data_IF_010143358022
#
_entry.id   IF_010143358022
#
_cell.length_a   1.000
_cell.length_b   1.000
_cell.length_c   1.000
_cell.angle_alpha   90.00
_cell.angle_beta   90.00
_cell.angle_gamma   90.00
#
_symmetry.space_group_name_H-M   'P 1'
#
loop_
_entity.id
_entity.type
_entity.pdbx_description
1 polymer ?
#
# COMPACT_ATOMS: atom_id res chain seq x y z
N UNK A 1 -60.89 -48.40 -45.09
CA UNK A 1 -59.88 -48.12 -44.17
C UNK A 1 -59.15 -46.73 -44.65
N UNK A 2 -59.29 -45.53 -43.76
CA UNK A 2 -58.48 -44.61 -43.36
C UNK A 2 -59.20 -43.29 -42.99
N UNK A 3 -59.27 -43.46 -41.78
CA UNK A 3 -59.64 -41.80 -40.69
C UNK A 3 -58.17 -41.33 -40.98
N UNK A 4 -58.41 -39.62 -41.31
CA UNK A 4 -57.77 -39.32 -41.03
C UNK A 4 -57.76 -37.71 -39.73
N UNK A 5 -57.17 -38.24 -38.30
CA UNK A 5 -58.12 -37.51 -37.36
C UNK A 5 -56.82 -35.98 -37.55
N UNK A 6 -57.96 -35.03 -36.82
CA UNK A 6 -57.63 -33.54 -36.80
C UNK A 6 -56.68 -33.70 -35.11
N UNK A 7 -55.37 -32.47 -35.68
CA UNK A 7 -54.29 -32.36 -35.19
C UNK A 7 -54.90 -31.31 -33.92
N UNK A 8 -54.71 -31.24 -32.35
CA UNK A 8 -55.43 -29.63 -31.91
C UNK A 8 -53.79 -29.05 -31.75
N UNK A 9 -54.62 -27.57 -32.05
CA UNK A 9 -54.09 -26.43 -32.04
C UNK A 9 -53.18 -26.52 -30.68
N UNK A 10 -52.41 -26.45 -30.47
CA UNK A 10 -51.60 -26.00 -28.95
C UNK A 10 -51.08 -24.63 -28.71
N UNK A 11 -52.05 -23.71 -27.99
CA UNK A 11 -51.68 -22.71 -27.48
C UNK A 11 -50.74 -22.42 -26.81
N UNK A 12 -48.66 -21.69 -27.00
CA UNK A 12 -48.22 -21.45 -26.17
C UNK A 12 -48.31 -20.67 -25.78
N UNK A 13 -48.06 -20.39 -24.02
CA UNK A 13 -48.63 -19.03 -23.01
C UNK A 13 -47.01 -18.85 -22.56
N UNK A 14 -46.76 -17.31 -23.51
CA UNK A 14 -45.68 -17.05 -23.16
C UNK A 14 -46.25 -16.29 -21.86
N UNK A 15 -45.29 -17.11 -20.93
CA UNK A 15 -44.79 -16.47 -19.47
C UNK A 15 -43.73 -15.52 -19.74
N UNK A 16 -44.06 -14.40 -19.81
CA UNK A 16 -43.24 -13.26 -19.35
C UNK A 16 -42.03 -13.51 -18.20
N UNK A 17 -40.85 -13.22 -18.31
CA UNK A 17 -39.66 -13.77 -17.20
C UNK A 17 -40.24 -12.33 -16.47
N UNK A 18 -40.69 -12.59 -15.08
CA UNK A 18 -41.16 -11.13 -14.66
C UNK A 18 -39.73 -10.80 -14.28
N UNK A 19 -39.02 -9.58 -14.80
CA UNK A 19 -38.23 -8.47 -14.30
C UNK A 19 -37.93 -8.32 -13.13
N UNK A 20 -37.18 -9.12 -11.91
CA UNK A 20 -36.99 -8.85 -11.12
C UNK A 20 -35.22 -8.08 -11.13
N UNK A 21 -35.49 -6.70 -10.75
CA UNK A 21 -33.94 -5.92 -11.11
C UNK A 21 -32.58 -6.72 -10.63
N UNK A 22 -31.99 -6.89 -11.09
CA UNK A 22 -30.85 -7.62 -11.09
C UNK A 22 -29.89 -7.55 -9.68
N UNK A 23 -29.88 -8.60 -8.66
CA UNK A 23 -29.47 -8.03 -7.17
C UNK A 23 -28.23 -7.58 -7.15
N UNK A 24 -27.82 -6.85 -6.46
CA UNK A 24 -26.82 -6.04 -6.02
C UNK A 24 -25.28 -7.11 -6.17
N UNK A 25 -25.37 -8.09 -5.94
CA UNK A 25 -24.17 -9.14 -5.96
C UNK A 25 -23.67 -9.48 -7.76
N UNK A 26 -24.73 -9.40 -8.69
CA UNK A 26 -24.97 -9.83 -9.72
C UNK A 26 -24.45 -8.40 -10.76
N UNK A 27 -24.67 -6.92 -9.61
CA UNK A 27 -24.03 -6.05 -10.46
C UNK A 27 -22.77 -5.83 -10.04
N UNK A 28 -22.26 -6.17 -8.75
CA UNK A 28 -21.27 -6.24 -8.75
C UNK A 28 -20.56 -7.20 -9.37
N UNK A 29 -20.79 -8.08 -9.70
CA UNK A 29 -20.48 -9.78 -10.39
C UNK A 29 -19.75 -9.09 -12.28
N UNK A 30 -20.65 -8.21 -12.51
CA UNK A 30 -20.71 -7.88 -13.84
C UNK A 30 -19.05 -6.75 -13.76
N UNK A 31 -18.95 -5.87 -12.62
CA UNK A 31 -17.93 -4.77 -12.23
C UNK A 31 -16.12 -5.70 -12.27
N UNK A 32 -16.94 -6.73 -11.11
CA UNK A 32 -15.63 -7.71 -11.38
C UNK A 32 -15.15 -7.68 -12.53
N UNK A 33 -15.90 -8.43 -13.39
CA UNK A 33 -15.69 -8.84 -14.96
C UNK A 33 -15.47 -8.19 -15.52
N UNK A 34 -15.09 -6.73 -15.00
CA UNK A 34 -14.83 -4.81 -16.23
C UNK A 34 -16.07 -5.11 -16.78
N UNK A 35 -16.91 -5.48 -16.91
CA UNK A 35 -18.71 -4.83 -17.90
C UNK A 35 -18.92 -3.51 -17.12
N UNK A 36 -18.85 -2.93 -17.09
CA UNK A 36 -19.25 -1.36 -16.29
C UNK A 36 -19.87 -0.70 -16.97
N UNK A 37 -20.06 -1.14 -18.38
CA UNK A 37 -21.25 -0.69 -19.00
C UNK A 37 -22.81 -1.13 -18.30
N UNK A 38 -22.80 -2.57 -18.43
CA UNK A 38 -23.55 -3.52 -17.86
C UNK A 38 -23.82 -3.29 -16.46
N UNK A 39 -22.64 -3.36 -15.74
CA UNK A 39 -22.85 -2.75 -13.76
C UNK A 39 -23.81 -1.86 -13.95
N UNK A 40 -23.30 -0.79 -14.78
CA UNK A 40 -24.25 0.39 -14.42
C UNK A 40 -25.53 0.54 -14.96
N UNK A 41 -25.83 -0.23 -15.80
CA UNK A 41 -27.38 -0.73 -16.69
C UNK A 41 -28.32 -0.87 -15.00
N UNK A 42 -27.82 -2.27 -14.83
CA UNK A 42 -28.09 -3.30 -13.66
C UNK A 42 -28.31 -2.37 -12.21
N UNK A 43 -27.33 -1.08 -11.78
CA UNK A 43 -27.44 -0.35 -10.37
C UNK A 43 -28.52 0.66 -11.46
N UNK A 44 -28.87 1.40 -12.40
CA UNK A 44 -29.94 1.76 -12.98
C UNK A 44 -31.17 1.55 -12.60
N UNK A 45 -31.24 0.18 -13.56
CA UNK A 45 -32.65 -0.93 -13.24
C UNK A 45 -32.99 -1.04 -11.54
N UNK A 46 -32.01 -0.79 -11.34
CA UNK A 46 -32.24 -1.13 -9.01
C UNK A 46 -32.71 -0.30 -8.37
N UNK A 47 -31.83 1.29 -9.19
CA UNK A 47 -32.72 2.57 -8.44
C UNK A 47 -33.71 3.04 -9.50
N UNK A 48 -34.35 2.36 -10.13
CA UNK A 48 -35.93 3.22 -10.93
C UNK A 48 -36.54 2.02 -9.53
N UNK A 49 -36.37 1.12 -9.41
CA UNK A 49 -37.03 0.46 -8.44
C UNK A 49 -37.56 0.74 -6.72
N UNK A 50 -35.49 1.21 -6.46
CA UNK A 50 -35.85 1.84 -5.23
C UNK A 50 -34.68 2.91 -5.09
N UNK A 51 -35.13 4.15 -5.22
CA UNK A 51 -34.13 5.48 -5.88
C UNK A 51 -33.42 6.09 -4.44
N UNK A 52 -33.80 5.46 -3.52
CA UNK A 52 -33.25 5.66 -1.83
C UNK A 52 -32.20 4.47 -1.63
N UNK A 53 -31.53 3.48 -2.41
CA UNK A 53 -30.90 2.25 -2.24
C UNK A 53 -29.43 2.48 -2.18
N UNK A 54 -28.98 3.02 -0.70
CA UNK A 54 -27.51 3.68 -0.53
C UNK A 54 -26.86 3.12 -0.87
N UNK A 55 -26.63 1.71 -1.18
CA UNK A 55 -25.34 0.87 -1.41
C UNK A 55 -25.57 0.72 -3.13
N UNK A 56 -26.48 0.79 -3.81
CA UNK A 56 -26.51 1.00 -5.30
C UNK A 56 -26.27 2.21 -5.46
N UNK A 57 -26.60 3.61 -4.95
CA UNK A 57 -26.39 4.77 -5.24
C UNK A 57 -24.75 5.11 -4.99
N UNK A 58 -24.06 4.24 -4.32
CA UNK A 58 -22.35 4.37 -3.98
C UNK A 58 -22.04 4.00 -4.99
N UNK A 59 -22.64 2.59 -5.45
CA UNK A 59 -21.95 1.75 -6.24
C UNK A 59 -21.58 2.39 -7.95
N UNK A 60 -22.94 3.04 -8.31
CA UNK A 60 -23.08 3.99 -9.39
C UNK A 60 -22.44 4.97 -9.36
N UNK A 61 -21.71 5.65 -8.72
CA UNK A 61 -20.69 6.54 -8.33
C UNK A 61 -19.42 6.12 -8.78
N UNK A 62 -19.39 4.73 -8.33
CA UNK A 62 -17.80 4.41 -8.44
C UNK A 62 -18.31 3.44 -9.66
N UNK A 63 -19.09 3.04 -10.62
CA UNK A 63 -18.91 2.56 -11.84
C UNK A 63 -18.81 4.04 -12.51
N UNK A 64 -19.54 5.40 -12.54
CA UNK A 64 -19.00 6.45 -13.16
C UNK A 64 -17.86 6.81 -13.24
N UNK A 65 -17.17 6.77 -12.29
CA UNK A 65 -15.60 7.41 -11.96
C UNK A 65 -14.86 6.00 -13.06
N UNK A 66 -14.97 4.51 -13.12
CA UNK A 66 -14.38 3.55 -13.69
C UNK A 66 -14.61 3.56 -15.73
N UNK A 67 -15.86 4.26 -15.63
CA UNK A 67 -16.18 4.41 -16.90
C UNK A 67 -16.00 5.95 -17.24
N UNK A 68 -14.56 6.70 -16.32
CA UNK A 68 -14.21 8.38 -16.98
C UNK A 68 -15.20 9.13 -17.12
N UNK A 69 -15.87 8.86 -16.26
CA UNK A 69 -17.25 10.03 -16.61
C UNK A 69 -17.34 10.53 -15.13
N UNK A 70 -16.53 11.36 -15.40
CA UNK A 70 -15.58 11.95 -13.45
C UNK A 70 -16.44 13.11 -13.55
N UNK A 71 -17.51 14.05 -14.30
CA UNK A 71 -18.32 14.89 -14.19
C UNK A 71 -19.60 14.21 -12.98
N UNK A 72 -20.12 12.99 -14.08
CA UNK A 72 -21.16 12.74 -12.90
C UNK A 72 -21.61 11.65 -12.12
N UNK A 73 -19.99 11.15 -11.66
CA UNK A 73 -19.64 10.84 -10.43
C UNK A 73 -19.25 11.57 -9.62
N UNK A 74 -18.81 12.91 -9.57
CA UNK A 74 -18.74 13.88 -8.67
C UNK A 74 -20.26 14.50 -8.81
N UNK A 75 -21.14 14.50 -9.36
CA UNK A 75 -22.76 14.89 -8.91
C UNK A 75 -23.30 14.21 -7.81
N UNK A 76 -23.24 12.60 -8.45
CA UNK A 76 -23.57 11.64 -7.34
C UNK A 76 -23.20 11.93 -6.09
N UNK A 77 -21.73 11.92 -6.09
CA UNK A 77 -21.20 11.64 -4.75
C UNK A 77 -21.99 13.01 -3.87
N UNK A 78 -21.73 14.05 -4.35
CA UNK A 78 -22.00 15.08 -3.89
C UNK A 78 -23.54 15.04 -3.31
N UNK A 79 -24.49 14.63 -4.09
CA UNK A 79 -25.75 14.65 -3.81
C UNK A 79 -25.72 13.26 -2.40
N UNK A 80 -25.45 12.46 -2.80
CA UNK A 80 -24.94 11.26 -1.48
C UNK A 80 -24.57 11.89 0.00
N UNK A 81 -23.68 12.84 -0.51
CA UNK A 81 -23.16 13.71 0.53
C UNK A 81 -24.31 14.66 0.92
N UNK A 82 -25.17 15.62 0.54
CA UNK A 82 -26.10 16.16 1.16
C UNK A 82 -26.98 16.03 1.70
N UNK A 83 -27.35 14.15 1.87
CA UNK A 83 -28.61 13.44 2.04
C UNK A 83 -27.57 13.06 3.54
N UNK A 84 -26.04 12.66 3.43
CA UNK A 84 -25.45 12.06 4.25
C UNK A 84 -24.35 12.24 4.60
N UNK A 85 -24.58 12.89 5.18
CA UNK A 85 -22.97 13.91 4.91
C UNK A 85 -21.91 12.82 6.24
N UNK A 86 -22.75 12.23 7.31
CA UNK A 86 -21.66 11.22 7.87
C UNK A 86 -20.92 10.16 7.39
N UNK A 87 -21.68 9.58 6.35
CA UNK A 87 -20.71 8.77 5.12
C UNK A 87 -18.93 8.86 4.87
N UNK A 88 -18.11 8.50 5.53
CA UNK A 88 -16.82 8.41 4.93
C UNK A 88 -16.36 7.98 3.56
N UNK A 89 -16.89 7.26 3.22
CA UNK A 89 -16.28 6.63 1.97
C UNK A 89 -16.95 7.45 0.61
N UNK A 90 -17.93 8.11 0.27
CA UNK A 90 -18.29 9.22 -0.20
C UNK A 90 -17.33 10.88 -0.34
N UNK A 91 -17.09 10.95 0.93
CA UNK A 91 -16.10 11.84 1.26
C UNK A 91 -14.54 11.71 0.54
N UNK A 92 -14.25 10.20 0.70
CA UNK A 92 -12.81 9.50 0.12
C UNK A 92 -13.30 9.73 -1.60
N UNK A 93 -14.39 9.16 -2.07
CA UNK A 93 -14.64 8.80 -3.24
C UNK A 93 -14.26 10.23 -4.10
N UNK A 94 -15.09 11.21 -3.80
CA UNK A 94 -15.25 12.58 -4.16
C UNK A 94 -14.08 13.33 -3.62
N UNK A 95 -12.79 13.32 -3.15
CA UNK A 95 -11.50 13.59 -2.64
C UNK A 95 -10.64 13.34 -4.12
N UNK A 96 -11.17 11.82 -4.11
CA UNK A 96 -10.10 11.15 -5.26
C UNK A 96 -10.33 12.31 -6.66
N UNK A 97 -11.23 11.94 -7.02
CA UNK A 97 -12.47 12.60 -8.40
C UNK A 97 -11.97 14.42 -8.09
N UNK A 98 -11.92 15.00 -7.31
CA UNK A 98 -11.29 16.33 -6.95
C UNK A 98 -9.78 16.06 -7.30
N UNK A 99 -8.95 15.53 -6.98
CA UNK A 99 -7.66 15.68 -7.37
C UNK A 99 -7.12 14.80 -8.66
N UNK A 100 -7.93 14.73 -9.22
CA UNK A 100 -7.67 14.26 -10.76
C UNK A 100 -8.51 15.45 -11.50
N UNK A 101 -8.84 16.06 -11.04
CA UNK A 101 -9.31 17.99 -11.57
C UNK A 101 -7.97 18.68 -11.22
N UNK A 102 -7.00 18.66 -10.00
CA UNK A 102 -6.33 19.40 -9.64
C UNK A 102 -6.49 20.72 -8.61
N UNK A 103 -7.57 19.68 -8.07
CA UNK A 103 -8.89 20.51 -6.92
C UNK A 103 -8.24 20.03 -5.13
N UNK A 104 -6.66 19.87 -5.22
CA UNK A 104 -6.30 19.26 -4.33
C UNK A 104 -6.26 19.45 -2.75
N UNK A 105 -6.72 21.43 -2.84
CA UNK A 105 -7.24 21.54 -1.52
C UNK A 105 -8.61 21.21 -0.79
N UNK A 106 -9.28 21.04 -1.88
CA UNK A 106 -10.59 20.51 -2.03
C UNK A 106 -11.16 18.65 -1.48
N UNK A 107 -9.93 17.98 -2.24
CA UNK A 107 -9.64 16.74 -2.27
C UNK A 107 -9.20 17.11 -0.35
N UNK A 108 -8.30 17.87 -0.37
CA UNK A 108 -7.75 17.26 1.13
C UNK A 108 -8.91 17.39 2.23
N UNK A 109 -9.95 18.45 1.96
CA UNK A 109 -10.64 18.83 2.84
C UNK A 109 -12.13 17.64 3.16
N UNK A 110 -11.31 17.40 2.04
CA UNK A 110 -12.85 15.51 2.23
C UNK A 110 -12.50 14.54 2.42
N UNK A 111 -11.03 14.47 2.41
CA UNK A 111 -10.21 12.94 2.84
C UNK A 111 -9.92 13.32 4.58
N UNK A 112 -9.92 14.66 4.91
CA UNK A 112 -9.91 15.19 6.29
C UNK A 112 -11.24 14.59 7.22
N UNK A 113 -12.20 15.06 6.38
CA UNK A 113 -14.08 14.57 6.43
C UNK A 113 -13.80 12.90 6.82
N UNK A 114 -13.61 12.77 5.86
CA UNK A 114 -13.74 10.75 5.88
C UNK A 114 -13.00 10.80 7.13
N UNK A 115 -11.55 10.68 7.34
CA UNK A 115 -10.52 10.21 8.59
C UNK A 115 -11.29 10.73 9.60
N UNK A 116 -11.99 12.11 9.60
CA UNK A 116 -12.79 12.21 10.87
C UNK A 116 -13.92 11.54 11.45
N UNK A 117 -14.81 11.48 10.39
CA UNK A 117 -15.56 10.34 10.17
C UNK A 117 -15.71 8.62 10.53
N UNK A 118 -14.78 8.14 9.95
CA UNK A 118 -13.56 6.86 10.37
C UNK A 118 -12.04 6.87 10.17
N UNK A 119 -11.44 7.10 11.84
CA UNK A 119 -10.08 7.33 11.85
C UNK A 119 -9.49 6.34 11.13
N UNK A 120 -9.41 4.85 11.30
CA UNK A 120 -9.51 3.66 10.47
C UNK A 120 -9.28 3.52 9.50
N UNK A 121 -9.76 4.61 8.15
CA UNK A 121 -9.85 4.04 7.14
C UNK A 121 -8.67 4.49 6.26
N UNK A 122 -7.88 3.29 6.44
CA UNK A 122 -6.49 3.22 5.99
C UNK A 122 -6.34 4.28 4.42
N UNK A 123 -7.12 3.36 3.41
CA UNK A 123 -6.95 4.41 1.80
C UNK A 123 -7.76 5.83 2.43
N UNK A 124 -8.03 6.32 3.02
CA UNK A 124 -8.64 8.28 3.37
C UNK A 124 -7.06 8.93 4.18
N UNK A 125 -6.04 8.06 4.75
CA UNK A 125 -4.85 8.14 4.74
C UNK A 125 -3.88 8.11 3.78
N UNK A 126 -3.94 7.10 3.20
CA UNK A 126 -2.71 6.83 1.81
C UNK A 126 -3.35 8.17 0.70
N UNK A 127 -4.86 8.26 0.46
CA UNK A 127 -4.85 8.99 -0.38
C UNK A 127 -4.45 10.43 -0.14
N UNK A 128 -4.62 11.03 1.98
CA UNK A 128 -4.34 12.46 2.47
C UNK A 128 -2.97 12.56 2.25
N UNK A 129 -2.14 11.52 1.97
CA UNK A 129 -0.89 11.30 2.14
C UNK A 129 0.12 11.99 0.76
N UNK A 130 -0.90 11.74 -0.39
CA UNK A 130 -0.77 11.57 -1.69
C UNK A 130 -0.46 13.47 -2.29
N UNK A 131 -2.20 13.76 -1.25
CA UNK A 131 -2.59 15.00 -1.92
C UNK A 131 -1.60 16.01 -1.01
N UNK A 132 -0.88 15.92 0.14
CA UNK A 132 -0.06 16.47 0.91
C UNK A 132 1.10 16.50 0.25
N UNK A 133 1.94 15.50 -0.49
CA UNK A 133 2.57 15.37 -1.46
C UNK A 133 2.69 16.53 -2.73
N UNK A 134 1.64 16.10 -3.60
CA UNK A 134 1.37 17.41 -4.30
C UNK A 134 1.26 18.36 -4.29
N UNK A 135 0.37 18.70 -2.91
CA UNK A 135 0.50 20.39 -2.61
C UNK A 135 2.04 20.85 -2.30
N UNK A 136 2.69 19.58 -1.62
CA UNK A 136 4.08 20.12 -1.00
C UNK A 136 4.66 20.62 -2.65
N UNK A 137 4.64 19.97 -3.42
CA UNK A 137 5.25 19.59 -4.79
C UNK A 137 4.74 21.23 -5.29
N UNK A 138 3.59 21.35 -5.45
CA UNK A 138 3.16 23.15 -5.85
C UNK A 138 3.85 24.20 -4.93
N UNK A 139 3.72 23.97 -3.61
CA UNK A 139 4.74 25.15 -3.08
C UNK A 139 5.82 25.33 -3.24
N UNK A 140 6.73 24.08 -3.25
CA UNK A 140 8.15 24.01 -3.44
C UNK A 140 8.22 24.52 -5.30
N UNK A 141 7.64 24.29 -6.28
CA UNK A 141 7.35 25.25 -7.28
C UNK A 141 7.45 26.20 -7.56
N UNK A 142 6.34 26.85 -6.61
CA UNK A 142 6.15 28.54 -6.97
C UNK A 142 7.34 29.05 -6.09
N UNK A 143 7.92 28.28 -5.15
CA UNK A 143 9.23 29.15 -4.17
C UNK A 143 10.56 28.80 -5.26
N UNK A 144 10.61 27.85 -6.25
CA UNK A 144 11.30 27.82 -7.03
C UNK A 144 11.34 28.70 -8.22
N UNK A 145 9.66 29.05 -8.65
CA UNK A 145 9.50 29.79 -9.58
C UNK A 145 10.06 31.71 -9.23
N UNK A 146 9.81 31.88 -7.86
CA UNK A 146 9.81 33.33 -7.30
C UNK A 146 11.29 33.61 -7.48
N UNK A 147 12.19 32.56 -7.25
CA UNK A 147 13.84 32.83 -6.71
C UNK A 147 14.76 31.54 -7.72
N UNK A 148 15.24 31.27 -9.07
CA UNK A 148 15.67 30.09 -9.13
C UNK A 148 16.82 29.24 -8.69
N UNK A 149 17.26 30.21 -7.79
CA UNK A 149 18.66 29.65 -7.02
C UNK A 149 18.51 29.65 -5.95
N UNK A 150 16.73 29.43 -5.11
CA UNK A 150 16.49 28.41 -3.76
C UNK A 150 16.83 26.75 -4.24
N UNK A 151 18.41 26.64 -3.84
CA UNK A 151 18.72 25.37 -3.62
C UNK A 151 18.01 24.29 -2.65
N UNK A 152 17.09 25.06 -2.13
CA UNK A 152 16.33 23.98 -0.81
C UNK A 152 15.48 23.97 -1.47
N UNK A 153 14.36 24.53 -2.46
CA UNK A 153 13.02 24.18 -2.75
C UNK A 153 13.60 23.23 -4.25
N UNK A 154 14.87 23.13 -4.29
CA UNK A 154 15.31 22.44 -5.80
C UNK A 154 15.32 20.81 -5.35
N UNK A 155 16.57 21.17 -4.00
CA UNK A 155 16.58 19.96 -3.64
C UNK A 155 15.28 19.12 -3.15
N UNK A 156 13.97 20.19 -2.04
CA UNK A 156 12.94 18.98 -2.17
C UNK A 156 12.03 18.40 -2.84
N UNK A 157 12.02 19.62 -4.32
CA UNK A 157 11.41 18.65 -5.41
C UNK A 157 11.69 17.45 -6.07
N UNK A 158 13.25 17.67 -6.23
CA UNK A 158 14.07 16.33 -5.98
C UNK A 158 14.14 14.97 -5.69
N UNK A 159 13.38 15.39 -4.25
CA UNK A 159 13.14 14.61 -3.49
C UNK A 159 11.85 13.81 -3.54
N UNK A 160 10.68 15.01 -4.05
CA UNK A 160 9.17 14.28 -3.96
C UNK A 160 8.98 14.29 -5.86
N UNK A 161 9.90 13.94 -6.73
CA UNK A 161 9.80 13.64 -7.69
C UNK A 161 9.27 11.71 -8.36
N UNK A 162 10.42 11.17 -7.05
CA UNK A 162 10.07 9.81 -6.45
C UNK A 162 9.16 9.19 -6.28
N UNK A 163 7.96 10.36 -5.22
CA UNK A 163 7.02 10.03 -4.19
C UNK A 163 5.96 10.13 -5.58
N UNK A 164 6.38 11.56 -6.24
CA UNK A 164 5.21 12.06 -7.42
C UNK A 164 4.79 11.37 -8.75
N UNK A 165 6.14 10.48 -8.94
CA UNK A 165 5.90 10.05 -10.39
C UNK A 165 5.33 8.40 -10.16
N UNK A 166 4.73 8.18 -8.84
CA UNK A 166 3.99 6.92 -9.05
C UNK A 166 2.83 7.72 -9.83
N UNK A 167 3.07 7.21 -11.33
CA UNK A 167 2.27 7.01 -12.23
C UNK A 167 0.62 7.44 -11.65
N UNK A 168 0.01 8.16 -11.85
CA UNK A 168 -1.56 8.25 -11.76
C UNK A 168 -2.42 7.31 -11.36
N UNK A 169 -2.02 6.90 -9.72
CA UNK A 169 -2.33 5.38 -9.68
C UNK A 169 -4.26 5.77 -9.95
N UNK A 170 -4.54 5.35 -10.87
CA UNK A 170 -6.20 5.70 -11.21
C UNK A 170 -6.73 5.56 -9.72
N UNK A 171 -8.19 6.71 -9.85
CA UNK A 171 -8.26 6.79 -8.33
C UNK A 171 -8.50 5.82 -7.60
N UNK A 172 -8.18 5.47 -6.24
CA UNK A 172 -8.35 4.64 -5.57
C UNK A 172 -10.09 4.60 -4.79
N UNK A 173 -10.83 4.41 -5.63
CA UNK A 173 -12.04 4.85 -5.29
C UNK A 173 -12.32 2.82 -4.64
N UNK A 174 -13.39 3.36 -3.45
CA UNK A 174 -13.18 1.96 -2.75
C UNK A 174 -14.26 1.41 -3.43
N UNK A 175 -13.84 -0.12 -3.78
CA UNK A 175 -15.45 -0.86 -4.84
C UNK A 175 -15.98 -1.57 -4.08
N UNK A 176 -15.59 -1.58 -2.67
CA UNK A 176 -17.07 -2.15 -1.18
C UNK A 176 -17.82 -0.82 -0.60
N UNK A 177 -18.91 -0.85 -1.02
CA UNK A 177 -19.96 -0.53 -0.05
C UNK A 177 -19.95 -1.34 0.89
N UNK A 178 -19.75 -0.97 2.12
CA UNK A 178 -20.10 -1.77 3.43
C UNK A 178 -20.04 -0.46 4.70
N UNK A 179 -21.05 0.37 4.73
CA UNK A 179 -21.02 1.17 5.66
C UNK A 179 -20.59 0.28 7.18
N UNK A 180 -19.25 1.00 7.60
CA UNK A 180 -18.92 -0.02 8.81
C UNK A 180 -18.92 1.34 9.90
N UNK A 181 -20.50 0.99 9.97
CA UNK A 181 -20.95 1.95 11.61
C UNK A 181 -20.86 1.11 12.75
N UNK A 182 -19.08 1.56 13.01
CA UNK A 182 -18.92 1.37 14.79
C UNK A 182 -17.80 2.85 15.31
N UNK A 183 -18.00 3.18 16.04
CA UNK A 183 -16.77 4.27 17.02
C UNK A 183 -17.20 4.48 17.85
N UNK A 184 -16.13 4.06 18.45
CA UNK A 184 -15.88 4.09 20.21
C UNK A 184 -14.51 3.48 20.62
N UNK A 185 -13.77 4.46 21.50
CA UNK A 185 -13.51 5.32 21.97
C UNK A 185 -11.88 5.82 21.89
N UNK A 186 -11.28 6.48 22.22
CA UNK A 186 -9.75 6.61 21.78
C UNK A 186 -9.36 6.80 23.61
N UNK A 187 -8.26 6.25 24.00
CA UNK A 187 -7.56 5.91 24.96
C UNK A 187 -6.22 7.25 25.49
N UNK A 188 -6.98 8.31 26.55
CA UNK A 188 -6.72 8.85 27.37
C UNK A 188 -5.05 9.26 27.47
N UNK A 189 -4.26 10.25 27.16
CA UNK A 189 -2.22 10.53 28.15
C UNK A 189 -3.06 11.31 28.94
N UNK A 190 -2.20 10.48 29.94
CA UNK A 190 -1.72 10.43 31.49
C UNK A 190 -0.28 11.43 31.59
N UNK A 191 -0.50 12.71 31.84
CA UNK A 191 0.81 13.12 32.22
C UNK A 191 1.43 12.66 33.52
N UNK A 192 2.78 12.65 33.25
CA UNK A 192 3.64 12.62 34.61
C UNK A 192 4.77 13.74 35.04
N UNK A 193 3.98 14.46 36.23
CA UNK A 193 4.63 15.08 37.00
C UNK A 193 6.23 15.43 37.72
N UNK A 194 6.72 16.22 37.43
CA UNK A 194 8.25 15.90 38.08
C UNK A 194 7.93 15.97 39.99
N UNK A 195 9.59 15.77 40.51
CA UNK A 195 9.92 16.22 41.52
C UNK A 195 11.35 16.85 41.58
N UNK A 196 12.05 17.43 42.38
CA UNK A 196 12.63 18.60 42.35
C UNK A 196 13.94 17.90 43.64
N UNK A 197 14.97 18.54 43.50
CA UNK A 197 16.88 18.61 44.33
C UNK A 197 16.27 18.57 45.63
N UNK A 198 16.91 18.16 47.14
CA UNK A 198 18.80 18.39 46.65
C UNK A 198 19.22 17.20 47.82
N UNK A 199 20.07 16.74 47.93
CA UNK A 199 21.14 17.67 48.74
C UNK A 199 22.80 16.64 48.36
N UNK A 200 23.62 18.18 49.02
CA UNK A 200 25.28 17.79 49.68
C UNK A 200 25.44 18.39 50.97
N UNK A 201 26.88 18.30 51.48
CA UNK A 201 27.68 17.28 50.84
C UNK A 201 28.36 16.20 52.38
N UNK A 202 29.56 15.72 52.37
CA UNK A 202 30.69 15.63 53.13
C UNK A 202 31.94 14.99 52.53
N UNK A 203 33.08 16.19 52.97
CA UNK A 203 34.35 15.91 52.33
C UNK A 203 35.29 14.89 53.38
N UNK A 204 36.05 14.08 52.48
CA UNK A 204 36.85 13.41 53.48
C UNK A 204 38.45 13.59 52.70
N UNK A 205 39.05 14.52 52.72
CA UNK A 205 40.82 14.00 52.96
C UNK A 205 41.15 13.24 51.01
N UNK A 206 42.07 14.21 50.60
CA UNK A 206 43.14 14.16 49.81
C UNK A 206 44.07 13.02 50.16
N UNK A 207 44.40 12.07 49.62
CA UNK A 207 46.12 11.44 49.21
C UNK A 207 46.76 11.36 48.32
N UNK A 208 47.55 12.18 48.09
CA UNK A 208 49.15 12.10 47.55
C UNK A 208 48.94 11.62 46.08
N UNK A 209 49.16 12.12 45.04
CA UNK A 209 49.62 11.91 43.58
C UNK A 209 50.85 11.28 43.58
N UNK A 210 50.86 9.90 43.56
CA UNK A 210 51.24 8.37 42.67
C UNK A 210 51.36 8.85 41.08
N UNK A 211 52.40 9.02 40.23
CA UNK A 211 51.95 9.05 38.66
C UNK A 211 51.55 7.88 38.70
N UNK A 212 50.37 7.10 38.21
CA UNK A 212 49.81 5.89 37.95
C UNK A 212 50.64 5.71 36.61
N UNK A 213 50.90 4.98 35.72
CA UNK A 213 51.54 5.00 34.31
C UNK A 213 50.02 4.73 33.67
N UNK A 214 49.76 6.01 32.67
CA UNK A 214 48.80 6.17 31.34
C UNK A 214 47.74 4.59 31.24
N UNK A 215 46.59 4.52 31.54
CA UNK A 215 45.70 3.00 31.11
C UNK A 215 46.24 3.04 29.62
N UNK A 216 46.48 1.79 29.44
CA UNK A 216 46.99 1.70 28.05
C UNK A 216 45.48 1.29 27.42
N UNK A 217 45.04 1.47 26.54
CA UNK A 217 43.71 2.42 25.77
C UNK A 217 43.63 0.89 25.24
N UNK A 218 42.07 0.83 26.30
CA UNK A 218 41.30 -0.34 26.24
C UNK A 218 41.43 -1.08 24.68
N UNK A 219 41.23 -2.12 24.37
CA UNK A 219 41.27 -2.68 23.06
C UNK A 219 40.31 -2.48 22.51
N UNK A 220 40.21 -1.92 21.14
CA UNK A 220 39.45 -1.91 20.31
C UNK A 220 38.75 -2.58 20.28
N UNK A 221 37.31 -2.77 19.92
CA UNK A 221 36.06 -3.54 19.68
C UNK A 221 35.77 -3.23 18.66
N UNK A 222 35.31 -4.05 17.23
CA UNK A 222 34.23 -4.04 16.57
C UNK A 222 33.11 -4.28 16.72
N UNK A 223 32.01 -3.69 16.83
CA UNK A 223 30.39 -3.75 16.57
C UNK A 223 29.69 -3.37 15.33
N UNK A 224 28.35 -4.13 15.40
CA UNK A 224 27.59 -3.46 14.21
C UNK A 224 26.73 -2.56 14.94
N UNK A 225 26.24 -1.73 14.10
CA UNK A 225 25.61 -0.55 14.39
C UNK A 225 24.64 -1.28 13.36
N UNK A 226 22.80 -1.19 13.92
CA UNK A 226 21.68 -1.21 13.27
C UNK A 226 20.82 -0.48 12.85
N UNK A 227 19.44 -1.04 12.46
CA UNK A 227 18.62 0.01 12.34
C UNK A 227 18.65 1.19 11.33
N UNK A 228 18.91 1.51 9.90
CA UNK A 228 18.96 2.14 9.25
C UNK A 228 17.72 1.66 7.80
N UNK A 229 17.14 2.71 7.79
CA UNK A 229 16.19 1.99 6.67
C UNK A 229 16.44 2.81 5.04
N UNK A 230 17.82 3.73 5.77
CA UNK A 230 18.34 3.90 4.30
C UNK A 230 20.29 4.70 4.50
N UNK A 231 20.67 5.71 3.89
CA UNK A 231 21.90 6.24 3.88
C UNK A 231 21.84 7.07 4.32
N UNK A 232 20.44 8.64 4.35
CA UNK A 232 21.27 9.33 5.33
C UNK A 232 20.88 8.95 6.61
N UNK A 233 20.28 7.97 7.36
CA UNK A 233 19.59 8.09 8.42
C UNK A 233 21.36 7.34 8.71
N UNK A 234 22.74 6.76 8.28
CA UNK A 234 23.76 6.64 8.20
C UNK A 234 24.82 7.96 9.08
N UNK A 235 24.60 9.05 8.14
CA UNK A 235 25.49 9.99 8.30
C UNK A 235 26.03 10.79 9.73
N UNK A 236 24.23 10.67 10.28
CA UNK A 236 24.21 11.53 12.11
C UNK A 236 25.01 10.60 12.83
N UNK A 237 24.87 9.26 13.07
CA UNK A 237 25.37 8.44 13.69
C UNK A 237 26.91 7.95 13.26
N UNK A 238 27.20 7.85 11.75
CA UNK A 238 28.84 7.95 11.74
C UNK A 238 28.97 9.01 12.15
N UNK A 239 28.95 10.31 11.95
CA UNK A 239 29.36 11.38 12.59
C UNK A 239 29.97 11.74 14.30
N UNK A 240 28.53 11.09 14.88
CA UNK A 240 28.46 10.84 16.28
C UNK A 240 29.68 9.84 16.79
N UNK A 241 29.95 8.64 16.32
CA UNK A 241 30.73 7.23 16.44
C UNK A 241 32.29 8.31 16.11
N UNK A 242 32.46 8.86 15.09
CA UNK A 242 34.01 9.22 14.80
C UNK A 242 34.46 10.42 15.81
N UNK A 243 33.04 11.18 16.42
CA UNK A 243 33.67 12.20 17.46
C UNK A 243 34.00 11.50 18.33
N UNK A 244 33.36 10.39 19.09
CA UNK A 244 33.97 9.46 19.97
C UNK A 244 35.12 9.13 19.66
N UNK A 245 35.48 9.15 19.00
CA UNK A 245 37.08 8.30 18.50
C UNK A 245 36.91 6.88 17.73
N UNK A 246 35.94 6.29 17.65
CA UNK A 246 35.58 5.18 16.54
C UNK A 246 35.91 5.50 15.17
N UNK A 247 36.49 3.94 14.63
CA UNK A 247 36.67 4.24 13.27
C UNK A 247 35.54 3.27 12.96
N UNK A 248 34.86 4.01 11.72
CA UNK A 248 33.48 3.63 11.31
C UNK A 248 33.73 3.48 9.73
N UNK A 249 33.26 1.89 9.58
CA UNK A 249 32.51 1.68 8.24
C UNK A 249 31.17 1.47 7.88
N UNK A 250 30.56 2.14 6.73
CA UNK A 250 29.61 2.28 6.45
C UNK A 250 29.10 0.96 5.75
N UNK A 251 28.58 -0.15 5.56
CA UNK A 251 27.91 -0.79 4.77
C UNK A 251 26.42 -0.50 3.98
N UNK A 252 26.78 -1.24 2.78
CA UNK A 252 25.41 -1.26 1.95
C UNK A 252 25.35 -2.56 1.30
N UNK A 253 24.46 -3.27 1.33
CA UNK A 253 24.45 -4.56 0.88
C UNK A 253 22.83 -4.85 0.32
N UNK A 254 23.30 -5.13 -1.15
CA UNK A 254 22.13 -5.29 -1.74
C UNK A 254 21.30 -6.98 -1.38
N UNK A 255 20.31 -6.98 -1.17
CA UNK A 255 19.49 -8.46 -0.45
C UNK A 255 18.38 -8.47 -1.80
N UNK A 256 17.83 -9.47 -2.18
CA UNK A 256 17.06 -9.57 -3.51
C UNK A 256 16.07 -10.32 -2.47
N UNK A 257 14.87 -9.45 -1.99
CA UNK A 257 13.51 -10.26 -1.01
C UNK A 257 12.96 -10.31 -1.97
N UNK A 258 12.42 -11.40 -2.05
CA UNK A 258 10.88 -12.45 -2.45
C UNK A 258 9.80 -11.40 -1.80
N UNK A 259 9.47 -10.74 -2.58
CA UNK A 259 8.16 -10.00 -2.36
C UNK A 259 6.85 -11.07 -2.55
N UNK A 260 6.90 -11.89 -3.40
CA UNK A 260 6.00 -12.39 -3.90
C UNK A 260 6.21 -13.81 -4.57
N UNK A 261 5.04 -14.47 -4.97
CA UNK A 261 5.08 -15.66 -5.85
C UNK A 261 4.16 -15.72 -7.24
N UNK A 262 4.83 -16.07 -8.01
CA UNK A 262 3.60 -15.69 -8.97
C UNK A 262 3.16 -17.12 -9.78
N UNK A 263 1.86 -17.30 -10.03
CA UNK A 263 0.91 -18.60 -10.49
C UNK A 263 1.02 -18.07 -11.82
N UNK A 264 2.07 -19.22 -12.98
CA UNK A 264 1.24 -19.27 -14.42
C UNK A 264 1.24 -20.62 -15.15
N UNK A 265 0.78 -20.57 -16.20
CA UNK A 265 0.35 -21.35 -16.93
C UNK A 265 1.26 -21.21 -18.16
N UNK A 266 2.04 -22.61 -18.48
CA UNK A 266 3.92 -21.88 -19.44
C UNK A 266 3.44 -21.54 -20.56
N UNK A 267 4.20 -20.64 -21.19
CA UNK A 267 4.35 -19.85 -22.51
C UNK A 267 3.44 -21.76 -23.14
N UNK A 268 2.29 -21.09 -24.29
CA UNK A 268 2.25 -21.55 -25.57
C UNK A 268 2.75 -21.21 -26.85
N UNK A 269 2.44 -22.04 -27.95
CA UNK A 269 2.96 -22.01 -29.06
C UNK A 269 2.26 -20.57 -30.02
N UNK A 270 1.30 -20.20 -29.60
CA UNK A 270 0.91 -19.07 -29.81
C UNK A 270 -0.25 -18.15 -29.72
N UNK A 271 -0.78 -17.06 -30.21
CA UNK A 271 -2.15 -16.97 -29.29
C UNK A 271 -3.62 -17.52 -29.26
N UNK A 272 -3.49 -18.34 -30.58
CA UNK A 272 -4.82 -19.48 -30.33
C UNK A 272 -4.85 -20.43 -29.74
N UNK A 273 -3.51 -20.98 -29.46
CA UNK A 273 -3.64 -22.05 -28.30
C UNK A 273 -3.38 -21.38 -26.97
N UNK A 274 -3.23 -20.26 -26.70
CA UNK A 274 -3.69 -19.71 -25.52
C UNK A 274 -4.87 -19.12 -25.23
N UNK A 275 -5.81 -18.74 -26.37
CA UNK A 275 -7.36 -18.71 -26.43
C UNK A 275 -7.92 -19.71 -26.03
N UNK A 276 -7.48 -20.87 -26.85
CA UNK A 276 -8.08 -22.55 -26.18
C UNK A 276 -7.93 -23.15 -24.76
N UNK A 277 -6.87 -22.59 -24.52
CA UNK A 277 -6.25 -22.86 -22.79
C UNK A 277 -6.73 -22.24 -22.15
N UNK A 278 -7.35 -20.66 -22.09
CA UNK A 278 -8.11 -20.35 -21.31
C UNK A 278 -9.30 -20.21 -21.45
N UNK A 279 -10.29 -21.22 -22.38
CA UNK A 279 -11.68 -21.22 -22.59
C UNK A 279 -11.71 -22.45 -21.14
N UNK A 280 -11.11 -23.40 -21.89
CA UNK A 280 -10.48 -24.54 -20.82
C UNK A 280 -10.21 -24.65 -19.68
N UNK A 281 -9.83 -23.53 -19.10
CA UNK A 281 -9.64 -23.10 -17.71
C UNK A 281 -10.53 -22.97 -17.17
N UNK A 282 -11.11 -21.54 -17.54
CA UNK A 282 -13.19 -21.36 -17.87
C UNK A 282 -13.67 -21.91 -17.51
N UNK A 283 -14.14 -23.21 -18.64
CA UNK A 283 -14.97 -24.19 -18.49
C UNK A 283 -15.03 -25.00 -17.43
N UNK A 284 -13.40 -25.27 -16.90
CA UNK A 284 -12.88 -26.06 -15.60
C UNK A 284 -13.34 -25.85 -14.36
N UNK A 285 -13.73 -24.42 -14.29
CA UNK A 285 -14.19 -23.19 -13.51
C UNK A 285 -12.99 -22.38 -13.09
N UNK A 286 -12.19 -21.89 -13.76
CA UNK A 286 -10.78 -21.13 -13.13
C UNK A 286 -11.67 -20.14 -14.26
N UNK A 287 -11.49 -18.95 -13.31
CA UNK A 287 -12.32 -17.70 -13.79
C UNK A 287 -11.07 -16.09 -14.05
N UNK A 288 -10.00 -16.40 -12.76
CA UNK A 288 -9.02 -15.46 -12.46
C UNK A 288 -7.62 -16.18 -13.26
N UNK A 289 -8.27 -16.17 -14.51
CA UNK A 289 -6.17 -16.11 -15.00
C UNK A 289 -6.51 -14.80 -16.47
N UNK A 290 -5.22 -14.34 -16.52
CA UNK A 290 -4.99 -13.50 -17.38
C UNK A 290 -4.02 -13.85 -18.46
N UNK A 291 -4.10 -13.27 -19.75
CA UNK A 291 -2.96 -13.87 -21.27
C UNK A 291 -2.03 -12.73 -20.53
N UNK A 292 -0.61 -13.53 -20.83
CA UNK A 292 0.97 -13.00 -20.71
C UNK A 292 1.03 -12.38 -21.96
N UNK A 293 1.01 -11.02 -22.61
CA UNK A 293 1.48 -10.43 -23.61
C UNK A 293 2.49 -10.44 -23.89
N UNK A 294 3.71 -10.26 -23.39
CA UNK A 294 5.05 -9.35 -23.00
C UNK A 294 5.85 -9.69 -22.06
N UNK A 295 7.22 -9.71 -22.61
CA UNK A 295 8.34 -10.64 -21.38
C UNK A 295 8.85 -12.01 -21.62
N UNK A 296 9.75 -12.86 -20.84
CA UNK A 296 9.75 -14.10 -21.20
C UNK A 296 8.83 -14.93 -21.08
N UNK A 297 7.71 -15.04 -20.44
CA UNK A 297 6.49 -15.33 -20.39
C UNK A 297 5.05 -15.34 -21.73
N UNK A 298 5.73 -14.21 -22.72
CA UNK A 298 5.02 -14.03 -23.41
C UNK A 298 4.17 -15.45 -24.03
N UNK A 299 2.83 -15.28 -24.29
CA UNK A 299 1.61 -16.27 -24.16
C UNK A 299 1.43 -17.26 -23.09
N UNK A 300 2.10 -16.61 -22.00
CA UNK A 300 1.73 -17.38 -20.78
C UNK A 300 0.56 -17.45 -20.03
N UNK A 301 -0.11 -17.98 -19.54
CA UNK A 301 -1.43 -17.23 -18.45
C UNK A 301 -0.87 -16.97 -17.19
N UNK A 302 -1.04 -16.23 -16.63
CA UNK A 302 -1.18 -15.48 -15.35
C UNK A 302 -2.08 -16.26 -14.58
N UNK A 303 -1.80 -16.63 -13.27
CA UNK A 303 -3.05 -17.30 -12.83
C UNK A 303 -3.27 -16.99 -11.06
N UNK A 304 -2.78 -15.77 -11.24
CA UNK A 304 -2.45 -15.16 -9.52
C UNK A 304 -0.86 -14.87 -9.39
N UNK A 305 -1.45 -13.86 -8.13
CA UNK A 305 -0.06 -13.88 -6.83
C UNK A 305 0.31 -13.70 -6.19
N UNK A 306 0.90 -14.46 -5.21
CA UNK A 306 0.27 -15.02 -3.97
C UNK A 306 1.78 -14.92 -2.86
N UNK A 307 1.23 -14.23 -1.25
CA UNK A 307 2.31 -13.89 -0.66
C UNK A 307 3.42 -14.68 -0.19
N UNK A 308 2.84 -16.01 0.08
CA UNK A 308 3.82 -17.17 0.37
C UNK A 308 3.65 -17.99 -0.31
N UNK A 309 4.85 -19.04 -0.31
CA UNK A 309 5.40 -20.15 -1.64
C UNK A 309 3.71 -21.41 -1.29
N UNK A 310 3.71 -21.42 -0.13
CA UNK A 310 2.65 -22.74 0.30
C UNK A 310 1.25 -22.20 -0.24
N UNK A 311 1.09 -20.99 -0.59
CA UNK A 311 -0.40 -20.66 -1.40
C UNK A 311 -0.35 -20.74 -2.65
N UNK A 312 1.18 -20.06 -3.44
CA UNK A 312 1.24 -20.22 -4.59
C UNK A 312 1.08 -22.11 -4.92
N UNK A 313 2.01 -22.63 -4.18
CA UNK A 313 1.97 -24.14 -4.53
C UNK A 313 0.87 -24.85 -4.46
N UNK A 314 -0.30 -24.39 -3.12
CA UNK A 314 -1.62 -24.47 -3.58
C UNK A 314 -2.27 -24.52 -4.44
N UNK A 315 -1.97 -23.38 -5.48
CA UNK A 315 -2.70 -23.41 -6.64
C UNK A 315 -2.34 -23.83 -7.56
N UNK A 316 -0.66 -24.04 -7.68
CA UNK A 316 -0.15 -25.04 -8.28
C UNK A 316 -0.91 -26.44 -8.86
N UNK A 317 -1.33 -27.08 -7.35
CA UNK A 317 -2.07 -28.21 -7.31
C UNK A 317 -3.75 -28.65 -7.72
N UNK A 318 -3.99 -27.22 -7.43
CA UNK A 318 -5.57 -27.07 -7.84
C UNK A 318 -5.61 -27.16 -9.28
N UNK A 319 -4.43 -26.38 -10.32
CA UNK A 319 -4.53 -26.89 -11.70
C UNK A 319 -4.29 -27.99 -12.03
N UNK A 320 -3.36 -28.55 -11.44
CA UNK A 320 -2.77 -30.10 -11.38
C UNK A 320 -3.84 -30.78 -10.99
N UNK A 321 -5.02 -30.84 -10.89
CA UNK A 321 -6.24 -31.41 -9.59
C UNK A 321 -7.24 -31.22 -10.99
N UNK A 322 -7.18 -30.22 -11.84
CA UNK A 322 -8.01 -29.91 -13.24
C UNK A 322 -7.55 -30.47 -14.88
N UNK A 323 -6.11 -31.30 -14.49
CA UNK A 323 -5.26 -31.79 -15.61
C UNK A 323 -4.74 -30.87 -16.03
N UNK A 324 -4.15 -29.60 -15.77
CA UNK A 324 -3.94 -28.41 -16.32
C UNK A 324 -1.68 -27.80 -15.58
N UNK A 325 -1.10 -28.03 -16.66
CA UNK A 325 0.32 -27.82 -15.91
C UNK A 325 0.26 -25.96 -15.72
N UNK A 326 0.51 -25.55 -14.20
CA UNK A 326 1.15 -24.43 -13.91
C UNK A 326 2.27 -24.57 -13.35
N UNK A 327 3.20 -23.37 -13.05
CA UNK A 327 4.15 -23.15 -12.08
C UNK A 327 4.44 -22.18 -11.08
N UNK A 328 4.93 -21.94 -10.35
CA UNK A 328 4.94 -20.75 -9.58
C UNK A 328 6.72 -20.44 -9.52
N UNK A 329 6.67 -19.33 -9.37
CA UNK A 329 8.18 -18.94 -9.66
C UNK A 329 8.22 -17.57 -8.44
N UNK A 330 9.52 -17.58 -7.17
CA UNK A 330 9.48 -16.02 -6.84
C UNK A 330 9.74 -14.87 -7.67
N UNK A 331 9.21 -13.27 -7.60
CA UNK A 331 9.33 -12.56 -7.39
C UNK A 331 10.19 -11.93 -6.44
N UNK A 332 10.93 -11.05 -6.89
CA UNK A 332 12.03 -10.43 -6.35
C UNK A 332 11.79 -8.75 -6.24
N UNK A 333 12.40 -8.37 -4.87
CA UNK A 333 12.87 -6.73 -5.46
C UNK A 333 14.39 -6.56 -4.62
N UNK A 334 15.39 -6.54 -4.97
CA UNK A 334 15.96 -5.54 -4.65
C UNK A 334 15.43 -4.65 -3.43
N UNK A 335 16.05 -4.87 -2.49
CA UNK A 335 16.78 -4.01 -1.23
C UNK A 335 17.85 -3.79 -0.47
N UNK A 336 18.38 -2.57 -0.06
CA UNK A 336 19.25 -2.25 0.22
C UNK A 336 19.31 -2.27 1.65
N UNK A 337 20.04 -3.16 2.33
CA UNK A 337 20.17 -2.79 3.87
C UNK A 337 21.53 -2.05 4.06
N UNK A 338 21.30 -1.36 5.33
CA UNK A 338 22.54 -0.29 5.91
C UNK A 338 22.43 -0.52 7.54
N UNK A 339 24.21 -0.88 7.32
CA UNK A 339 24.81 -0.90 9.06
C UNK A 339 25.81 0.11 8.87
N UNK A 340 26.08 0.00 9.95
CA UNK A 340 27.58 0.63 10.52
C UNK A 340 28.42 -0.73 11.27
N UNK A 341 29.54 -0.96 10.88
CA UNK A 341 30.96 -1.49 11.27
C UNK A 341 31.51 -0.48 12.07
N UNK A 342 31.77 -0.18 13.46
CA UNK A 342 32.50 0.67 14.20
C UNK A 342 33.58 0.06 15.05
N UNK A 343 34.73 0.48 15.08
CA UNK A 343 36.11 0.13 16.09
C UNK A 343 35.67 0.86 17.12
N UNK A 344 35.54 0.62 18.13
CA UNK A 344 35.62 1.89 19.72
C UNK A 344 36.33 0.84 20.60
N UNK A 345 36.79 1.79 21.33
CA UNK A 345 37.59 0.99 22.82
C UNK A 345 36.77 1.55 24.08
N UNK A 346 35.36 2.19 23.72
CA UNK A 346 34.58 2.04 24.65
C UNK A 346 33.64 0.36 25.28
N UNK A 347 33.42 0.40 26.23
CA UNK A 347 32.26 -0.59 25.93
C UNK A 347 31.37 -0.89 25.63
N UNK A 348 30.74 -2.15 24.92
CA UNK A 348 29.25 -2.54 24.68
C UNK A 348 27.91 -1.89 25.11
N UNK A 349 28.29 -1.87 26.52
CA UNK A 349 27.05 -1.06 27.11
C UNK A 349 26.88 0.18 26.99
N UNK A 350 28.33 0.97 27.40
CA UNK A 350 28.30 2.65 27.51
C UNK A 350 27.77 2.60 25.78
N UNK A 351 28.48 2.29 24.77
CA UNK A 351 27.73 2.61 23.76
C UNK A 351 26.44 2.34 23.33
N UNK A 352 25.76 1.39 23.88
CA UNK A 352 24.30 0.75 23.97
C UNK A 352 23.64 1.97 24.70
N UNK A 353 23.99 3.07 25.67
CA UNK A 353 23.00 3.19 26.52
C UNK A 353 22.89 4.85 25.63
N UNK A 354 23.98 4.94 25.37
CA UNK A 354 24.08 6.68 24.61
C UNK A 354 23.74 6.22 22.59
N UNK A 355 24.12 5.26 22.45
CA UNK A 355 23.05 5.02 20.93
C UNK A 355 21.38 5.13 21.38
N UNK A 356 21.06 4.20 22.39
CA UNK A 356 19.64 4.54 22.84
C UNK A 356 19.08 6.03 23.15
N UNK A 357 19.84 6.64 24.09
CA UNK A 357 19.44 8.46 23.93
C UNK A 357 19.50 9.24 23.16
N UNK A 358 20.86 9.22 22.04
CA UNK A 358 20.91 10.18 20.96
C UNK A 358 19.87 9.87 19.74
N UNK A 359 19.63 8.27 19.47
CA UNK A 359 19.20 7.87 18.10
C UNK A 359 18.14 6.88 18.72
N UNK A 360 17.38 7.17 18.86
CA UNK A 360 15.67 5.95 19.66
C UNK A 360 15.79 4.82 19.04
N UNK A 361 15.97 4.84 18.06
CA UNK A 361 15.17 4.16 16.75
C UNK A 361 16.98 3.29 16.44
N UNK A 362 17.80 3.35 16.77
CA UNK A 362 19.28 2.56 16.57
C UNK A 362 19.58 1.52 17.65
N UNK A 363 20.24 0.24 17.20
CA UNK A 363 20.21 -0.61 17.39
C UNK A 363 21.79 -1.03 17.40
N UNK A 364 22.37 -1.15 19.00
CA UNK A 364 23.86 -2.06 18.65
C UNK A 364 23.41 -3.62 18.76
N UNK A 365 23.59 -3.99 17.88
CA UNK A 365 23.29 -5.65 17.92
C UNK A 365 25.13 -6.54 17.76
N UNK A 366 25.14 -7.42 18.52
CA UNK A 366 26.42 -8.38 18.79
C UNK A 366 27.72 -7.84 18.31
N UNK A 367 28.64 -8.27 19.08
CA UNK A 367 30.43 -7.98 18.96
C UNK A 367 30.98 -8.71 18.15
N UNK A 368 31.83 -8.72 17.30
CA UNK A 368 32.98 -8.78 16.38
C UNK A 368 32.43 -8.87 15.47
N UNK A 369 32.29 -8.02 14.17
CA UNK A 369 32.06 -7.53 12.54
C UNK A 369 32.45 -8.67 12.00
N UNK A 370 32.12 -9.20 11.14
CA UNK A 370 31.71 -10.31 9.82
C UNK A 370 33.62 -10.06 9.54
N UNK A 371 34.90 -10.70 9.95
CA UNK A 371 35.62 -11.63 9.72
C UNK A 371 36.37 -10.32 8.88
N UNK A 372 37.54 -9.63 9.60
CA UNK A 372 39.01 -9.29 9.38
C UNK A 372 39.38 -9.79 7.89
N UNK A 373 39.31 -9.50 6.74
CA UNK A 373 40.16 -9.77 5.54
C UNK A 373 40.80 -8.82 4.87
#
# INVERSE_FOLDING_TARGET
MKNLAAFPLLTLLLVAPSLFAAPMVEVRQLAVDQAYDLALEGVDELLAEDPKNLEARLFRGVLLTRLDRITDAIVEFRHLLAEHPDLAEPHNNLAVLLAAQGEFEQAREALLRAIQLQPNYDTAHENLGDIYSKLANMAYERAYQLNEENRRAERKLRMLASVVDIETAGPLVTDSPTPQENATQPPEIKQVVAPPAEDKPAQVAQPQVTKQPEPKPPPKVCYRVDGFDDESQLRPVTAWLRDDGAVVREVAEGEDKIINYKVYVPPLANRTEVNKQIVRLKTAGVRDIIQISRGDLKNGIAAGIFGTREAAQRRVTHFASLGFTARSEPRYRGRKSYWLEAMSGRSADDLRAELAANFSKIKLKSAVCSSAS
#
